data_IF_801901974912
#
_entry.id   IF_801901974912
#
_cell.length_a   1.000
_cell.length_b   1.000
_cell.length_c   1.000
_cell.angle_alpha   90.00
_cell.angle_beta   90.00
_cell.angle_gamma   90.00
#
_symmetry.space_group_name_H-M   'P 1'
#
loop_
_entity.id
_entity.type
_entity.pdbx_description
1 polymer ?
#
# COMPACT_ATOMS: atom_id res chain seq x y z
N UNK A 1 6.13 -3.24 -18.89
CA UNK A 1 5.16 -2.96 -18.35
C UNK A 1 4.77 -2.25 -16.97
N UNK A 2 5.25 -1.12 -16.45
CA UNK A 2 5.29 -0.64 -15.19
C UNK A 2 3.65 -0.42 -15.15
N UNK A 3 2.89 -1.20 -14.20
CA UNK A 3 1.36 -0.86 -14.04
C UNK A 3 1.83 0.48 -12.98
N UNK A 4 0.77 1.37 -13.45
CA UNK A 4 0.70 2.94 -12.88
C UNK A 4 0.69 2.97 -10.96
N UNK A 5 1.42 3.47 -10.25
CA UNK A 5 0.98 3.28 -9.19
C UNK A 5 -0.26 3.61 -8.82
N UNK A 6 -1.08 3.38 -8.35
CA UNK A 6 -2.77 3.94 -7.73
C UNK A 6 -2.94 5.53 -7.75
N UNK A 7 -3.33 6.43 -8.22
CA UNK A 7 -2.61 7.95 -7.97
C UNK A 7 -3.80 8.32 -6.65
N UNK A 8 -4.53 7.48 -5.76
CA UNK A 8 -5.25 7.71 -4.32
C UNK A 8 -4.30 6.82 -3.53
N UNK A 9 -3.18 6.73 -3.62
CA UNK A 9 -2.64 5.85 -2.35
C UNK A 9 -2.37 6.52 -1.76
N UNK A 10 -2.68 6.91 -0.47
CA UNK A 10 -1.56 8.02 0.55
C UNK A 10 -0.74 7.35 0.83
N UNK A 11 0.71 8.16 0.84
CA UNK A 11 1.69 7.33 1.55
C UNK A 11 1.64 7.42 3.34
N UNK A 12 1.82 6.67 4.10
CA UNK A 12 2.54 7.08 5.43
C UNK A 12 3.24 6.60 5.87
N UNK A 13 3.96 7.37 7.13
CA UNK A 13 5.10 7.12 8.04
C UNK A 13 5.32 6.02 8.59
N UNK A 14 4.12 5.59 8.91
CA UNK A 14 4.24 4.59 10.12
C UNK A 14 3.34 2.96 8.98
N UNK A 15 4.16 2.04 9.87
CA UNK A 15 3.60 0.74 9.34
C UNK A 15 1.55 0.61 9.30
N UNK A 16 0.85 0.36 8.19
CA UNK A 16 0.00 0.27 9.00
C UNK A 16 -0.71 -0.98 9.20
N UNK A 17 -1.99 -0.86 9.46
CA UNK A 17 -2.77 -2.14 10.44
C UNK A 17 -4.54 -2.06 9.31
N UNK A 18 -4.66 -3.22 9.53
CA UNK A 18 -5.96 -3.64 9.20
C UNK A 18 -6.97 -2.98 9.51
N UNK A 19 -7.00 -1.95 11.12
CA UNK A 19 -7.90 -1.08 11.49
C UNK A 19 -7.81 0.13 10.69
N UNK A 20 -6.45 0.85 10.29
CA UNK A 20 -6.08 1.84 9.55
C UNK A 20 -6.26 1.81 8.38
N UNK A 21 -6.63 0.75 7.98
CA UNK A 21 -7.07 0.33 6.50
C UNK A 21 -8.86 0.13 6.40
N UNK A 22 -8.93 0.11 7.21
CA UNK A 22 -10.52 -0.24 7.74
C UNK A 22 -10.99 1.10 7.78
N UNK A 23 -10.67 2.03 8.00
CA UNK A 23 -10.90 3.43 8.24
C UNK A 23 -10.34 4.21 7.24
N UNK A 24 -9.96 3.72 5.88
CA UNK A 24 -9.54 4.16 4.80
C UNK A 24 -10.08 3.70 3.76
N UNK A 25 -10.99 4.60 2.77
CA UNK A 25 -11.07 3.94 1.67
C UNK A 25 -10.04 3.75 0.52
N UNK A 26 -9.12 3.79 0.70
CA UNK A 26 -7.63 4.24 -0.12
C UNK A 26 -6.99 3.07 0.15
N UNK A 27 -6.07 2.51 -0.58
CA UNK A 27 -4.44 1.89 -0.60
C UNK A 27 -4.19 2.56 0.29
N UNK A 28 -2.82 2.35 1.14
CA UNK A 28 -1.92 3.34 1.22
C UNK A 28 0.01 2.87 1.48
N UNK A 29 0.50 3.83 0.77
CA UNK A 29 2.10 3.51 0.56
C UNK A 29 3.12 3.74 2.00
N UNK A 30 3.56 2.27 2.23
CA UNK A 30 4.26 2.11 3.24
C UNK A 30 5.84 1.87 2.86
N UNK A 31 6.98 2.37 2.91
CA UNK A 31 8.49 1.87 2.84
C UNK A 31 8.43 0.87 4.12
N UNK A 32 8.26 -0.44 4.15
CA UNK A 32 9.12 -1.20 4.88
C UNK A 32 10.70 -2.01 4.61
N UNK A 33 10.95 -1.30 3.63
CA UNK A 33 12.49 -1.55 3.26
C UNK A 33 12.66 -2.71 2.50
N UNK A 34 11.21 -3.87 2.49
CA UNK A 34 11.25 -4.90 2.27
C UNK A 34 10.76 -4.93 0.31
N UNK A 35 10.64 -3.97 -0.30
CA UNK A 35 10.46 -3.84 -1.66
C UNK A 35 11.87 -2.94 -2.37
N UNK A 36 11.96 -3.68 -3.88
CA UNK A 36 13.11 -3.78 -4.41
C UNK A 36 13.09 -2.01 -4.39
N UNK A 37 14.59 -1.35 -5.44
CA UNK A 37 14.69 -0.07 -5.21
C UNK A 37 13.69 0.14 -6.87
N UNK A 38 13.31 1.47 -6.19
CA UNK A 38 12.18 2.14 -7.51
C UNK A 38 10.93 1.77 -6.81
N UNK A 39 10.87 0.34 -6.26
CA UNK A 39 9.18 0.47 -5.82
C UNK A 39 8.71 0.80 -4.39
N UNK A 40 7.44 0.53 -3.73
CA UNK A 40 7.34 0.87 -2.43
C UNK A 40 6.23 -0.19 -2.22
N UNK A 41 5.97 -0.78 -0.62
CA UNK A 41 4.99 -1.40 -0.33
C UNK A 41 3.58 -0.77 -0.36
N UNK A 42 2.46 -1.15 -0.99
CA UNK A 42 1.13 -1.02 -1.34
C UNK A 42 0.24 -2.08 -0.49
N UNK A 43 -0.31 -1.36 0.33
CA UNK A 43 -1.21 -1.74 1.37
C UNK A 43 -3.00 -1.70 1.23
N UNK A 44 -3.34 -2.52 1.13
CA UNK A 44 -4.91 -2.33 1.46
C UNK A 44 -5.23 -3.39 1.91
N UNK A 45 -6.90 -3.38 2.04
CA UNK A 45 -7.96 -4.30 2.57
C UNK A 45 -8.48 -4.90 1.90
N UNK A 46 -8.11 -6.33 1.91
CA UNK A 46 -8.86 -7.22 1.25
C UNK A 46 -10.64 -7.54 1.55
N UNK A 47 -11.40 -6.72 0.39
CA UNK A 47 -12.75 -6.91 0.76
C UNK A 47 -13.24 -8.49 1.75
N UNK A 48 -13.93 -8.40 2.54
CA UNK A 48 -14.53 -9.16 3.03
C UNK A 48 -13.89 -10.07 4.05
N UNK A 49 -12.67 -9.86 4.23
CA UNK A 49 -11.64 -10.75 4.83
C UNK A 49 -11.24 -10.62 6.30
N UNK A 50 -10.97 -8.99 6.49
CA UNK A 50 -10.14 -8.77 7.41
C UNK A 50 -9.01 -9.19 7.76
N UNK A 51 -8.23 -9.11 5.97
CA UNK A 51 -7.03 -9.65 5.49
C UNK A 51 -6.41 -7.67 4.94
N UNK A 52 -5.52 -7.95 4.98
CA UNK A 52 -4.43 -6.66 4.62
C UNK A 52 -3.58 -7.64 3.53
N UNK A 53 -3.96 -6.69 2.59
CA UNK A 53 -2.91 -7.27 0.96
C UNK A 53 -1.63 -6.42 1.07
N UNK A 54 -0.47 -6.62 0.78
CA UNK A 54 0.77 -6.12 0.81
C UNK A 54 1.16 -6.76 -0.52
N UNK A 55 2.08 -5.51 -1.25
CA UNK A 55 2.35 -5.68 -3.09
C UNK A 55 3.04 -4.54 -3.08
N UNK A 56 4.38 -5.19 -3.58
CA UNK A 56 5.63 -4.12 -4.17
C UNK A 56 4.80 -3.12 -5.41
N UNK A 57 4.78 -1.92 -5.33
CA UNK A 57 4.43 -0.86 -6.27
C UNK A 57 5.56 -0.20 -6.85
N UNK A 58 5.34 0.16 -7.82
CA UNK A 58 6.33 1.20 -8.49
C UNK A 58 5.77 2.12 -7.56
N UNK A 59 7.21 3.01 -7.08
CA UNK A 59 6.71 4.14 -6.18
C UNK A 59 6.42 5.19 -7.36
N UNK A 60 5.19 6.63 -7.14
CA UNK A 60 5.52 7.30 -7.84
C UNK A 60 6.01 8.30 -8.06
N UNK A 61 7.16 8.61 -8.82
CA UNK A 61 8.10 9.65 -9.08
C UNK A 61 7.71 11.14 -8.75
#
# INVERSE_FOLDING_TARGET
MAAPANPRAEMVKSKPTVDSLTGLKHPVLYDDGKCPKGQIAQFSKKGGQGQMRRACVDKPN
#
